data_IF_930357607576
#
_entry.id   IF_930357607576
#
_cell.length_a   1.000
_cell.length_b   1.000
_cell.length_c   1.000
_cell.angle_alpha   90.00
_cell.angle_beta   90.00
_cell.angle_gamma   90.00
#
_symmetry.space_group_name_H-M   'P 1'
#
loop_
_entity.id
_entity.type
_entity.pdbx_description
1 polymer ?
#
# COMPACT_ATOMS: atom_id res chain seq x y z
N UNK A 1 -12.57 2.06 9.48
CA UNK A 1 -13.85 1.85 9.80
C UNK A 1 -14.55 0.20 10.55
N UNK A 2 -14.11 -0.57 9.56
CA UNK A 2 -14.08 -2.29 10.15
C UNK A 2 -13.93 -2.42 11.50
N UNK A 3 -12.39 -2.35 11.84
CA UNK A 3 -11.80 -2.41 13.22
C UNK A 3 -12.08 -1.68 14.01
N UNK A 4 -12.51 -0.11 13.74
CA UNK A 4 -13.69 0.47 14.71
C UNK A 4 -14.61 0.07 15.41
N UNK A 5 -15.72 -0.38 14.03
CA UNK A 5 -16.57 -1.07 14.72
C UNK A 5 -16.42 -2.40 15.73
N UNK A 6 -15.52 -3.26 15.47
CA UNK A 6 -15.25 -4.35 16.05
C UNK A 6 -15.57 -3.85 17.57
N UNK A 7 -14.38 -2.92 17.85
CA UNK A 7 -13.87 -2.17 19.11
C UNK A 7 -14.76 -1.76 19.48
N UNK A 8 -15.81 -1.11 18.72
CA UNK A 8 -17.02 -0.62 19.24
C UNK A 8 -17.89 -1.57 20.33
N UNK A 9 -18.22 -2.96 19.45
CA UNK A 9 -18.95 -4.02 19.67
C UNK A 9 -18.06 -4.47 20.83
N UNK A 10 -17.05 -4.02 21.90
CA UNK A 10 -16.76 -4.28 22.85
C UNK A 10 -16.63 -3.73 23.78
N UNK A 11 -17.90 -2.51 23.61
CA UNK A 11 -18.19 -1.32 24.40
C UNK A 11 -17.07 -0.42 24.74
N UNK A 12 -16.48 -0.32 23.91
CA UNK A 12 -14.83 0.81 23.53
C UNK A 12 -15.48 2.12 23.02
N UNK A 13 -14.99 3.20 23.02
CA UNK A 13 -15.44 4.20 22.22
C UNK A 13 -14.20 4.67 21.45
N UNK A 14 -14.24 4.91 19.79
CA UNK A 14 -13.45 4.65 19.26
C UNK A 14 -13.47 6.35 18.55
N UNK A 15 -11.86 6.43 18.26
CA UNK A 15 -11.92 7.79 17.30
C UNK A 15 -10.70 7.67 16.18
N UNK A 16 -11.31 8.60 14.94
CA UNK A 16 -10.37 7.99 13.76
C UNK A 16 -9.31 9.75 13.60
N UNK A 17 -7.98 9.38 13.71
CA UNK A 17 -7.36 10.15 13.25
C UNK A 17 -6.56 10.43 11.78
N UNK A 18 -6.63 11.16 11.23
CA UNK A 18 -6.34 11.23 9.90
C UNK A 18 -4.78 12.09 10.06
N UNK A 19 -3.85 10.96 10.03
CA UNK A 19 -2.56 11.40 10.06
C UNK A 19 -1.41 10.76 8.87
N UNK A 20 -0.62 11.86 8.81
CA UNK A 20 0.36 11.39 7.55
C UNK A 20 1.24 10.11 7.86
N UNK A 21 1.35 9.44 6.50
CA UNK A 21 2.36 8.32 7.26
C UNK A 21 3.72 8.46 8.36
N UNK A 22 4.03 9.52 7.91
CA UNK A 22 5.32 10.14 8.85
C UNK A 22 4.83 10.20 10.22
N UNK A 23 3.80 11.31 10.52
CA UNK A 23 3.62 11.28 12.11
C UNK A 23 3.05 10.53 12.60
N UNK A 24 2.17 9.52 12.01
CA UNK A 24 1.61 8.27 12.64
C UNK A 24 3.22 7.41 14.11
N UNK A 25 4.16 7.14 13.70
CA UNK A 25 4.87 6.74 14.67
C UNK A 25 5.05 7.79 15.85
N UNK A 26 5.08 9.19 15.72
CA UNK A 26 5.27 10.04 16.44
C UNK A 26 3.99 10.21 17.81
N UNK A 27 2.44 9.76 17.17
CA UNK A 27 1.52 10.04 17.55
C UNK A 27 1.06 8.41 18.26
N UNK A 28 1.79 7.08 18.10
CA UNK A 28 1.62 6.03 18.54
C UNK A 28 2.86 5.85 19.64
N UNK A 29 3.96 6.52 19.73
CA UNK A 29 4.89 6.46 20.62
C UNK A 29 4.29 7.23 21.99
N UNK A 30 3.26 8.56 22.01
CA UNK A 30 2.99 9.01 22.71
C UNK A 30 1.34 8.21 23.41
N UNK A 31 1.35 7.44 22.93
CA UNK A 31 -0.49 6.94 22.97
C UNK A 31 -1.48 8.24 22.59
N UNK A 32 -1.38 8.80 21.45
CA UNK A 32 -1.97 10.04 20.98
C UNK A 32 -2.95 9.06 19.90
N UNK A 33 -2.12 7.84 19.75
CA UNK A 33 -3.16 7.28 18.42
C UNK A 33 -2.10 5.29 19.03
N UNK A 34 -3.38 4.80 19.13
CA UNK A 34 -3.18 3.84 20.12
C UNK A 34 -3.07 2.36 19.38
N UNK A 35 -3.30 2.15 18.42
CA UNK A 35 -3.25 0.76 17.06
C UNK A 35 -2.84 1.68 15.51
N UNK A 36 -2.25 0.79 15.16
CA UNK A 36 -2.05 0.50 13.26
C UNK A 36 -2.23 -0.43 12.96
N UNK A 37 -3.43 -0.73 12.00
CA UNK A 37 -3.18 -2.21 11.36
C UNK A 37 -2.90 -2.25 9.71
N UNK A 38 -2.30 -1.46 9.48
CA UNK A 38 -1.22 -1.58 8.23
C UNK A 38 -0.27 -1.02 8.26
N UNK A 39 0.80 -1.95 8.70
CA UNK A 39 2.26 -1.42 8.54
C UNK A 39 2.84 -2.04 7.38
N UNK A 40 3.01 -1.37 6.36
CA UNK A 40 3.35 -1.80 5.18
C UNK A 40 5.37 -2.13 5.08
N UNK A 41 5.87 -3.07 4.38
CA UNK A 41 7.50 -3.23 4.14
C UNK A 41 8.00 -2.01 4.05
N UNK A 42 7.22 -2.08 2.50
CA UNK A 42 8.14 -1.03 1.37
C UNK A 42 8.34 0.23 1.87
N UNK A 43 7.29 0.87 2.54
CA UNK A 43 7.20 2.31 2.81
C UNK A 43 7.20 2.69 4.39
N UNK A 44 6.79 1.66 4.86
CA UNK A 44 6.88 2.11 6.28
C UNK A 44 7.94 1.16 7.40
N UNK A 45 8.75 0.15 7.00
CA UNK A 45 9.58 -0.92 7.27
C UNK A 45 11.01 0.13 8.48
N UNK A 46 11.38 0.82 7.94
CA UNK A 46 12.49 1.37 8.61
C UNK A 46 12.16 2.38 9.81
N UNK A 47 10.63 2.80 10.16
CA UNK A 47 10.77 3.59 10.59
C UNK A 47 10.07 2.83 11.92
N UNK A 48 9.05 1.98 11.30
CA UNK A 48 8.42 0.80 12.38
C UNK A 48 9.56 0.02 13.10
N UNK A 49 10.69 -0.40 12.69
CA UNK A 49 11.86 -1.23 13.00
C UNK A 49 12.66 -0.06 13.92
N UNK A 50 12.61 0.87 13.83
CA UNK A 50 13.37 1.75 14.64
C UNK A 50 12.52 2.04 15.86
N UNK A 51 11.34 1.94 15.60
CA UNK A 51 10.37 2.44 16.57
C UNK A 51 10.18 0.84 17.79
N UNK A 52 10.26 -0.22 17.27
CA UNK A 52 10.61 -1.45 18.28
C UNK A 52 11.56 -1.40 18.77
N UNK A 53 12.50 -1.26 18.28
CA UNK A 53 14.01 -1.23 18.57
C UNK A 53 14.23 -0.21 19.89
N UNK A 54 13.70 1.10 20.25
CA UNK A 54 13.65 1.91 21.15
C UNK A 54 12.13 1.14 22.09
N UNK A 55 11.78 0.43 21.39
CA UNK A 55 10.26 -0.35 22.88
C UNK A 55 9.39 1.15 22.59
N UNK A 56 9.07 1.75 21.69
CA UNK A 56 8.29 2.58 22.08
C UNK A 56 6.86 1.88 21.41
N UNK A 57 6.44 0.97 20.83
CA UNK A 57 5.53 0.38 20.01
C UNK A 57 5.78 -1.27 20.23
N UNK A 58 4.52 -1.79 20.44
CA UNK A 58 4.64 -3.25 19.92
C UNK A 58 4.06 -4.08 19.06
N UNK A 59 4.38 -4.72 18.01
CA UNK A 59 4.18 -5.34 16.93
C UNK A 59 3.17 -6.48 17.60
N UNK A 60 2.14 -6.77 17.04
CA UNK A 60 0.96 -7.63 17.67
C UNK A 60 0.70 -8.72 16.34
N UNK A 61 1.64 -8.79 15.46
CA UNK A 61 1.03 -9.61 14.27
C UNK A 61 1.24 -9.24 13.05
N UNK A 62 1.67 -10.37 11.89
CA UNK A 62 1.49 -9.85 10.52
C UNK A 62 0.09 -10.19 9.85
N UNK A 63 -0.50 -9.86 9.10
CA UNK A 63 -1.45 -10.10 8.23
C UNK A 63 -1.42 -11.16 7.34
N UNK A 64 -2.26 -12.21 6.89
CA UNK A 64 -2.03 -13.14 5.61
C UNK A 64 -2.13 -12.77 4.59
N UNK A 65 -2.03 -11.49 4.53
CA UNK A 65 -2.09 -10.31 3.24
C UNK A 65 -0.69 -10.13 2.83
N UNK A 66 -0.20 -10.23 1.66
CA UNK A 66 0.97 -9.79 0.73
C UNK A 66 0.90 -9.15 0.29
N UNK A 67 1.89 -7.61 0.66
CA UNK A 67 2.09 -6.11 -0.06
C UNK A 67 2.85 -6.22 -1.36
N UNK A 68 2.57 -5.44 -2.03
CA UNK A 68 3.25 -5.08 -2.88
C UNK A 68 3.09 -3.23 -3.41
N UNK A 69 4.14 -2.21 -3.12
CA UNK A 69 3.80 -1.13 -3.95
C UNK A 69 4.81 -0.74 -4.76
N UNK A 70 4.70 -0.67 -6.62
CA UNK A 70 5.50 -0.61 -7.18
C UNK A 70 4.77 0.10 -8.35
N UNK A 71 5.69 0.52 -9.73
CA UNK A 71 4.84 0.97 -11.00
C UNK A 71 3.39 -0.09 -11.25
N UNK A 72 2.62 0.16 -12.12
CA UNK A 72 1.86 -0.23 -12.51
C UNK A 72 1.07 0.37 -13.70
N UNK A 73 0.59 -0.65 -14.14
CA UNK A 73 -0.07 -0.20 -15.52
C UNK A 73 -1.60 -0.96 -15.36
N UNK A 74 -1.96 -0.46 -16.58
CA UNK A 74 -3.83 -1.32 -16.96
C UNK A 74 -3.20 -2.48 -18.21
N UNK A 75 -3.75 -3.13 -18.35
CA UNK A 75 -3.35 -4.63 -18.83
C UNK A 75 -3.20 -4.32 -20.30
N UNK A 76 -4.72 -3.38 -20.86
CA UNK A 76 -4.91 -2.91 -22.08
C UNK A 76 -3.30 -1.99 -22.75
N UNK A 77 -2.80 -1.75 -22.17
CA UNK A 77 -1.30 -1.14 -22.49
C UNK A 77 -0.67 -2.01 -23.02
N UNK A 78 -0.73 -2.94 -22.90
CA UNK A 78 0.36 -4.37 -23.62
C UNK A 78 -0.03 -4.78 -24.81
N UNK A 79 -1.47 -3.57 -25.43
CA UNK A 79 -1.50 -4.07 -26.70
C UNK A 79 -0.49 -2.97 -27.73
N UNK A 80 -0.08 -1.80 -27.07
CA UNK A 80 0.23 -0.91 -27.38
C UNK A 80 1.77 -0.85 -27.47
N UNK A 81 2.31 -1.45 -26.29
CA UNK A 81 3.57 -1.84 -25.35
C UNK A 81 4.11 -3.18 -25.06
N UNK A 82 4.97 -3.50 -26.60
CA UNK A 82 5.37 -5.02 -26.75
C UNK A 82 6.37 -5.41 -25.94
N UNK A 83 6.48 -6.51 -25.02
CA UNK A 83 7.38 -6.73 -24.09
C UNK A 83 6.78 -6.30 -22.66
N UNK A 84 5.80 -5.73 -22.38
CA UNK A 84 4.94 -5.46 -21.06
C UNK A 84 4.98 -6.97 -20.01
N UNK A 85 5.08 -7.16 -19.12
CA UNK A 85 5.82 -6.34 -18.06
C UNK A 85 7.05 -6.13 -17.54
N UNK A 86 7.97 -6.61 -18.75
CA UNK A 86 9.34 -6.13 -18.38
C UNK A 86 9.48 -4.68 -18.32
N UNK A 87 10.81 -4.35 -17.27
CA UNK A 87 10.71 -3.02 -17.15
C UNK A 87 11.66 -2.30 -18.92
N UNK A 88 12.36 -3.22 -19.16
CA UNK A 88 12.81 -2.69 -20.76
C UNK A 88 12.20 -2.07 -21.21
N UNK A 89 11.10 -2.97 -21.97
CA UNK A 89 10.12 -2.24 -22.88
C UNK A 89 9.25 -0.97 -22.45
N UNK A 90 8.95 -0.21 -21.29
CA UNK A 90 8.96 1.19 -20.99
C UNK A 90 9.53 2.02 -21.05
N UNK A 91 10.53 1.76 -21.56
CA UNK A 91 11.77 2.44 -22.35
C UNK A 91 11.47 2.72 -23.71
N UNK A 92 11.44 1.55 -24.22
CA UNK A 92 10.91 1.19 -25.95
C UNK A 92 9.46 2.28 -25.92
N UNK A 93 8.69 2.15 -25.31
CA UNK A 93 7.39 2.62 -25.61
C UNK A 93 6.93 3.73 -24.12
N UNK A 94 7.75 4.36 -24.07
CA UNK A 94 7.81 5.78 -22.66
C UNK A 94 6.83 6.67 -23.50
N UNK A 95 7.26 7.19 -24.77
CA UNK A 95 6.27 7.92 -26.07
C UNK A 95 4.90 8.16 -25.68
N UNK A 96 4.31 6.61 -25.16
CA UNK A 96 3.13 6.11 -25.28
C UNK A 96 2.18 6.88 -23.45
N UNK A 97 3.50 6.88 -22.86
CA UNK A 97 2.92 7.68 -21.32
C UNK A 97 3.21 8.99 -21.28
N UNK A 98 3.13 9.79 -22.48
CA UNK A 98 3.63 10.95 -22.16
C UNK A 98 2.64 11.79 -22.18
N UNK A 99 2.67 12.80 -21.69
CA UNK A 99 1.87 14.30 -21.95
C UNK A 99 1.91 15.18 -23.03
N UNK A 100 3.45 14.94 -23.22
CA UNK A 100 3.88 16.30 -23.94
C UNK A 100 4.75 15.25 -25.14
N UNK A 101 4.24 15.56 -25.91
CA UNK A 101 4.71 14.72 -27.12
C UNK A 101 6.02 15.73 -27.84
N UNK A 102 6.34 16.82 -27.06
CA UNK A 102 8.22 17.38 -27.33
C UNK A 102 9.40 16.33 -27.10
N UNK A 103 9.03 16.02 -25.96
CA UNK A 103 10.25 14.94 -25.08
C UNK A 103 10.06 14.31 -24.68
N UNK A 104 8.94 12.96 -25.41
CA UNK A 104 8.67 12.11 -25.52
C UNK A 104 9.30 10.88 -24.12
N UNK A 105 9.29 11.54 -22.97
CA UNK A 105 9.44 11.04 -22.00
C UNK A 105 8.05 10.85 -20.93
N UNK A 106 7.86 9.53 -21.07
CA UNK A 106 6.71 8.98 -19.91
C UNK A 106 6.64 9.79 -18.95
N UNK A 107 5.52 9.63 -18.37
CA UNK A 107 4.88 10.49 -16.86
C UNK A 107 4.16 9.14 -16.15
N UNK A 108 5.24 9.39 -14.95
CA UNK A 108 5.06 8.64 -13.67
C UNK A 108 4.07 9.09 -12.96
N UNK A 109 3.07 8.72 -12.02
CA UNK A 109 2.34 9.10 -11.63
C UNK A 109 2.56 8.54 -10.14
N UNK A 110 2.52 9.13 -8.59
CA UNK A 110 3.01 9.04 -7.79
C UNK A 110 2.50 10.09 -6.78
N UNK A 111 2.02 9.39 -5.35
CA UNK A 111 1.99 10.39 -4.24
C UNK A 111 2.89 11.07 -3.99
N UNK A 112 2.46 11.75 -2.57
CA UNK A 112 4.00 12.34 -2.11
C UNK A 112 4.98 11.37 -1.25
N UNK A 113 4.71 10.34 -1.22
CA UNK A 113 5.31 9.23 -0.63
C UNK A 113 6.53 8.94 -1.40
N UNK A 114 7.90 8.49 -1.03
CA UNK A 114 8.94 8.50 -1.49
C UNK A 114 9.68 7.21 -1.75
N UNK A 115 9.42 6.46 -2.92
CA UNK A 115 9.94 4.93 -3.00
C UNK A 115 11.01 4.74 -3.45
N UNK A 116 11.85 6.05 -3.63
CA UNK A 116 13.25 5.94 -4.68
C UNK A 116 12.90 6.01 -6.16
N UNK A 117 11.86 6.25 -6.37
CA UNK A 117 11.56 6.28 -7.86
C UNK A 117 12.54 6.87 -8.91
N UNK A 118 12.52 8.08 -8.04
CA UNK A 118 13.88 9.04 -8.93
C UNK A 118 15.23 8.38 -8.96
N UNK A 119 15.56 7.50 -8.30
CA UNK A 119 16.99 6.68 -8.07
C UNK A 119 16.77 5.93 -8.85
N UNK A 120 15.75 4.98 -8.98
CA UNK A 120 15.35 3.73 -10.46
C UNK A 120 15.34 4.54 -11.44
N UNK A 121 14.68 5.75 -11.88
CA UNK A 121 14.96 6.04 -13.14
C UNK A 121 16.45 6.35 -13.43
N UNK A 122 17.13 6.51 -12.43
CA UNK A 122 18.55 7.33 -12.81
C UNK A 122 19.37 6.04 -13.14
N UNK A 123 19.23 5.25 -12.11
CA UNK A 123 20.09 3.93 -12.10
C UNK A 123 19.51 2.80 -13.05
N UNK A 124 18.28 3.19 -13.76
CA UNK A 124 18.34 2.30 -15.25
C UNK A 124 17.69 2.67 -16.38
N UNK A 125 18.14 4.01 -16.62
CA UNK A 125 18.18 5.06 -17.25
C UNK A 125 16.74 4.82 -18.08
N UNK A 126 15.71 4.98 -16.89
CA UNK A 126 13.93 4.76 -17.68
C UNK A 126 14.06 6.13 -18.35
N UNK A 127 13.38 6.60 -19.45
CA UNK A 127 12.94 7.53 -19.98
C UNK A 127 11.38 8.07 -19.32
N UNK A 128 11.13 8.44 -18.38
CA UNK A 128 10.25 9.08 -17.49
C UNK A 128 10.52 10.44 -16.70
N UNK A 129 9.87 10.93 -15.95
CA UNK A 129 9.68 11.61 -15.12
C UNK A 129 8.18 11.55 -14.13
N UNK A 130 8.40 11.91 -13.03
CA UNK A 130 8.24 12.27 -12.27
C UNK A 130 6.71 13.25 -11.96
N UNK A 131 5.50 12.58 -11.73
CA UNK A 131 4.43 13.74 -11.34
C UNK A 131 3.86 13.23 -10.33
N UNK A 132 4.16 14.07 -8.92
CA UNK A 132 3.63 13.93 -7.79
C UNK A 132 2.50 14.65 -7.31
N UNK A 133 1.39 13.72 -6.97
CA UNK A 133 -0.35 14.19 -6.99
C UNK A 133 -0.20 14.57 -5.02
N UNK A 134 -1.11 15.36 -4.92
CA UNK A 134 -1.04 15.51 -3.60
C UNK A 134 -1.56 14.64 -2.80
N UNK A 135 -2.38 13.88 -3.07
CA UNK A 135 -3.30 12.88 -2.49
C UNK A 135 -3.82 11.73 -3.37
N UNK A 136 -3.89 10.52 -2.78
CA UNK A 136 -4.30 9.15 -3.74
C UNK A 136 -6.02 9.31 -4.40
N UNK A 137 -6.29 10.01 -3.64
CA UNK A 137 -8.03 10.73 -4.20
C UNK A 137 -7.59 11.43 -5.88
N UNK A 138 -6.38 11.87 -6.09
CA UNK A 138 -6.04 12.28 -7.19
C UNK A 138 -5.34 11.46 -8.28
N UNK A 139 -4.37 10.25 -7.59
CA UNK A 139 -4.09 9.12 -8.78
C UNK A 139 -4.76 8.83 -8.81
N UNK A 140 -6.63 8.21 -8.35
CA UNK A 140 -7.48 7.49 -8.93
C UNK A 140 -8.17 8.23 -9.59
N UNK A 141 -8.48 9.18 -9.89
CA UNK A 141 -9.12 10.48 -10.18
C UNK A 141 -8.45 10.28 -11.71
N UNK A 142 -6.94 10.13 -12.02
CA UNK A 142 -6.48 10.37 -13.33
C UNK A 142 -6.37 8.90 -13.98
N UNK A 143 -6.08 7.63 -12.85
CA UNK A 143 -6.52 6.68 -13.23
C UNK A 143 -7.84 6.44 -13.68
N UNK A 144 -8.80 5.98 -13.14
CA UNK A 144 -10.34 6.23 -13.29
C UNK A 144 -10.62 6.87 -15.55
N UNK A 145 -10.10 7.87 -15.20
CA UNK A 145 -10.14 8.78 -16.66
C UNK A 145 -9.22 7.81 -17.65
N UNK A 146 -7.85 7.53 -17.49
CA UNK A 146 -7.29 6.72 -18.54
C UNK A 146 -8.02 5.48 -18.83
N UNK A 147 -8.44 5.13 -18.04
CA UNK A 147 -9.25 3.63 -18.11
C UNK A 147 -10.44 3.47 -18.86
N UNK A 148 -11.21 4.98 -19.09
CA UNK A 148 -12.68 5.12 -19.14
C UNK A 148 -11.88 5.95 -20.48
N UNK A 149 -11.07 6.22 -21.07
CA UNK A 149 -10.18 6.35 -22.58
C UNK A 149 -9.67 5.64 -23.33
N UNK A 150 -8.99 4.23 -22.60
CA UNK A 150 -8.36 3.88 -23.10
C UNK A 150 -6.74 4.16 -23.29
N UNK A 151 -6.67 5.17 -22.76
CA UNK A 151 -5.23 6.20 -22.49
C UNK A 151 -4.62 5.20 -21.95
N UNK A 152 -2.87 5.31 -21.92
CA UNK A 152 -1.86 4.40 -21.48
C UNK A 152 -1.57 5.38 -20.52
N UNK A 153 -1.12 4.75 -19.16
CA UNK A 153 -0.93 4.86 -17.82
C UNK A 153 0.00 4.82 -17.12
N UNK A 154 1.08 5.09 -16.30
CA UNK A 154 1.89 4.85 -15.74
C UNK A 154 1.97 5.40 -14.05
N UNK A 155 1.42 4.70 -12.63
CA UNK A 155 1.34 4.98 -11.87
C UNK A 155 1.69 4.15 -10.64
N UNK A 156 2.16 4.56 -9.67
CA UNK A 156 2.25 3.92 -8.24
C UNK A 156 0.88 3.51 -8.19
N UNK A 157 0.97 2.11 -7.95
CA UNK A 157 -0.12 1.71 -7.24
C UNK A 157 0.44 0.38 -6.23
N UNK A 158 -0.78 0.01 -5.52
CA UNK A 158 -0.42 -1.17 -4.64
C UNK A 158 -1.53 -2.04 -4.34
N UNK A 159 -1.07 -3.59 -3.73
CA UNK A 159 -1.77 -4.78 -3.64
C UNK A 159 -1.47 -5.15 -2.29
N UNK A 160 -2.60 -5.62 -1.53
CA UNK A 160 -3.97 -5.51 -1.84
C UNK A 160 -4.41 -4.01 -2.10
N UNK A 161 -5.38 -3.76 -3.23
CA UNK A 161 -6.11 -2.66 -3.16
C UNK A 161 -7.21 -2.49 -4.25
N UNK A 162 -8.04 -1.64 -4.03
CA UNK A 162 -9.57 -2.08 -5.00
C UNK A 162 -9.13 -1.88 -6.72
N UNK A 163 -7.88 -1.93 -7.14
CA UNK A 163 -7.72 -2.35 -8.90
C UNK A 163 -7.48 -3.39 -8.33
N UNK A 164 -7.05 -4.29 -8.06
CA UNK A 164 -7.27 -5.78 -7.60
C UNK A 164 -8.52 -6.50 -8.14
N UNK A 165 -9.58 -5.96 -7.72
CA UNK A 165 -10.94 -6.61 -7.84
C UNK A 165 -11.81 -5.89 -9.09
N UNK A 166 -11.49 -4.48 -9.04
CA UNK A 166 -12.26 -3.67 -10.21
C UNK A 166 -11.57 -3.26 -11.44
N UNK A 167 -10.06 -3.79 -11.71
CA UNK A 167 -9.66 -3.10 -13.06
C UNK A 167 -8.44 -4.06 -13.23
N UNK A 168 -8.20 -4.87 -14.19
CA UNK A 168 -7.22 -5.75 -14.87
C UNK A 168 -5.99 -4.36 -15.08
N UNK A 169 -4.76 -5.16 -14.30
CA UNK A 169 -3.62 -4.50 -14.41
C UNK A 169 -2.04 -5.24 -14.07
N UNK A 170 -1.13 -5.06 -14.36
CA UNK A 170 0.18 -5.42 -13.98
C UNK A 170 1.38 -4.53 -13.53
N UNK A 171 1.75 -5.04 -12.20
CA UNK A 171 3.16 -4.10 -11.98
C UNK A 171 4.32 -4.17 -12.78
N UNK A 172 5.06 -3.25 -12.92
CA UNK A 172 6.23 -3.56 -13.78
C UNK A 172 7.33 -4.47 -13.63
N UNK A 173 7.78 -5.31 -14.07
CA UNK A 173 8.65 -6.70 -14.10
C UNK A 173 10.19 -5.90 -13.84
N UNK A 174 10.35 -5.08 -12.92
CA UNK A 174 11.94 -4.58 -12.17
C UNK A 174 12.56 -5.58 -12.33
N UNK A 175 14.23 -5.71 -12.05
CA UNK A 175 15.22 -6.74 -11.23
C UNK A 175 14.87 -6.82 -9.87
N UNK A 176 15.15 -8.22 -9.49
CA UNK A 176 13.95 -8.51 -7.72
C UNK A 176 14.87 -8.00 -7.10
N UNK A 177 14.00 -7.39 -5.93
CA UNK A 177 14.69 -6.43 -4.79
C UNK A 177 15.37 -7.94 -3.88
N UNK A 178 16.26 -6.99 -3.26
CA UNK A 178 17.12 -7.56 -2.69
C UNK A 178 17.78 -6.50 -1.57
N UNK A 179 18.34 -6.81 -0.61
CA UNK A 179 18.73 -5.66 0.75
C UNK A 179 20.02 -4.64 -0.30
N UNK A 180 20.77 -5.74 -0.89
CA UNK A 180 21.82 -5.29 -1.56
C UNK A 180 21.51 -4.39 -2.74
N UNK A 181 20.21 -4.05 -3.29
CA UNK A 181 20.09 -3.10 -4.20
C UNK A 181 20.29 -1.54 -3.62
N UNK A 182 19.62 -1.62 -2.36
CA UNK A 182 19.95 -0.01 -1.79
C UNK A 182 21.41 0.15 -1.00
N UNK A 183 22.13 -0.50 -1.39
CA UNK A 183 23.44 -0.41 -0.51
C UNK A 183 24.57 -0.46 -1.17
N UNK A 184 24.97 -1.63 -2.43
CA UNK A 184 25.89 -1.83 -3.14
C UNK A 184 25.49 -2.14 -4.54
N UNK A 185 26.70 -1.01 -5.10
CA UNK A 185 26.53 -0.51 -6.28
C UNK A 185 26.82 -1.76 -7.59
N UNK A 186 27.37 -2.40 -6.71
CA UNK A 186 28.17 -4.04 -7.88
C UNK A 186 27.25 -4.67 -7.49
N UNK A 187 26.41 -5.03 -7.07
CA UNK A 187 24.61 -6.31 -6.98
C UNK A 187 24.24 -5.82 -8.33
N UNK A 188 23.63 -5.25 -8.36
CA UNK A 188 22.64 -4.73 -9.58
C UNK A 188 23.46 -5.17 -11.17
N UNK A 189 22.16 -4.21 -11.87
CA UNK A 189 22.50 -3.88 -13.72
C UNK A 189 23.53 -2.52 -13.79
N UNK A 190 23.37 -1.55 -13.07
CA UNK A 190 24.27 -0.58 -12.73
C UNK A 190 25.25 -0.42 -12.04
N UNK A 191 26.30 -0.53 -12.46
CA UNK A 191 27.77 -1.19 -11.33
C UNK A 191 27.88 0.72 -11.26
N UNK A 192 27.46 1.64 -10.76
CA UNK A 192 28.15 2.76 -10.26
C UNK A 192 27.09 3.94 -9.86
N UNK A 193 25.65 2.85 -9.66
CA UNK A 193 24.36 3.35 -8.73
C UNK A 193 23.86 2.28 -8.25
N UNK A 194 23.38 2.70 -6.97
CA UNK A 194 22.54 1.56 -6.14
C UNK A 194 20.92 2.09 -6.60
N UNK A 195 19.83 1.48 -6.41
CA UNK A 195 18.32 1.41 -6.59
C UNK A 195 17.95 1.17 -8.06
N UNK A 196 18.42 -0.10 -8.98
CA UNK A 196 18.35 -0.45 -9.94
C UNK A 196 17.48 -1.80 -10.14
N UNK A 197 16.55 -1.69 -8.78
CA UNK A 197 15.71 -3.43 -8.63
C UNK A 197 13.96 -2.43 -8.03
N UNK A 198 13.52 -3.11 -8.51
CA UNK A 198 11.61 -2.79 -7.79
C UNK A 198 11.75 -3.24 -6.35
N UNK A 199 10.46 -2.68 -5.98
CA UNK A 199 10.29 -2.86 -4.65
C UNK A 199 10.42 -4.44 -4.43
N UNK A 200 9.84 -5.01 -2.79
CA UNK A 200 9.65 -5.74 -2.32
C UNK A 200 8.37 -6.53 -2.96
N UNK A 201 8.27 -7.49 -3.65
CA UNK A 201 7.11 -8.38 -4.59
C UNK A 201 6.42 -9.24 -3.29
N UNK A 202 6.98 -9.67 -2.21
CA UNK A 202 5.96 -10.32 -1.19
C UNK A 202 6.34 -9.69 0.23
N UNK A 203 5.83 -8.58 0.25
CA UNK A 203 6.10 -7.49 1.47
C UNK A 203 5.14 -8.19 2.75
N UNK A 204 5.22 -7.76 3.74
CA UNK A 204 4.34 -8.41 4.73
C UNK A 204 3.80 -6.63 5.05
N UNK A 205 2.36 -7.00 5.66
CA UNK A 205 1.89 -6.33 6.30
C UNK A 205 1.34 -6.65 7.48
N UNK A 206 1.90 -5.43 8.48
CA UNK A 206 2.07 -5.85 10.41
C UNK A 206 1.03 -4.66 10.88
N UNK A 207 0.54 -5.52 12.13
CA UNK A 207 -0.35 -4.85 13.04
C UNK A 207 0.78 -3.98 13.93
N UNK A 208 0.88 -2.85 14.27
CA UNK A 208 1.49 -2.78 15.86
C UNK A 208 0.48 -1.51 16.18
N UNK A 209 0.96 -1.50 17.93
CA UNK A 209 -0.09 -0.84 19.04
C UNK A 209 0.90 -0.23 19.69
N UNK A 210 0.37 0.97 20.32
CA UNK A 210 0.89 1.31 21.33
C UNK A 210 1.20 0.69 22.33
N UNK A 211 2.14 0.88 23.28
CA UNK A 211 2.91 -0.20 24.44
C UNK A 211 1.83 -0.09 25.72
N UNK A 212 1.05 0.61 25.85
CA UNK A 212 -0.02 0.72 26.75
C UNK A 212 -1.65 0.36 26.67
N UNK A 213 -1.70 -0.52 25.06
CA UNK A 213 -2.97 -0.86 24.99
C UNK A 213 -3.33 -1.98 25.50
N UNK A 214 -2.86 -2.75 26.12
CA UNK A 214 -2.47 -4.38 26.69
C UNK A 214 -2.80 -4.18 27.90
N UNK A 215 -2.38 -2.91 28.81
CA UNK A 215 -2.73 -2.97 30.51
C UNK A 215 -4.18 -1.85 30.41
N UNK A 216 -4.64 -0.97 29.51
CA UNK A 216 -5.72 -0.45 29.11
C UNK A 216 -7.40 -0.89 28.42
N UNK A 217 -6.94 -1.76 27.68
CA UNK A 217 -7.25 -2.07 26.87
C UNK A 217 -7.49 -3.79 26.15
N UNK A 218 -7.52 -4.68 27.37
CA UNK A 218 -6.58 -6.09 27.13
C UNK A 218 -8.07 -6.51 26.33
N UNK A 219 -9.01 -6.27 25.71
CA UNK A 219 -9.86 -7.11 25.20
C UNK A 219 -9.81 -6.30 23.60
N UNK A 220 -9.43 -5.39 23.20
CA UNK A 220 -8.87 -4.75 21.99
C UNK A 220 -7.40 -5.34 21.48
N UNK A 221 -6.34 -5.11 22.69
CA UNK A 221 -5.65 -5.99 22.49
C UNK A 221 -5.36 -7.50 21.72
N UNK A 222 -6.44 -8.71 22.67
CA UNK A 222 -6.49 -9.39 21.91
C UNK A 222 -7.49 -9.78 20.66
N UNK A 223 -8.29 -8.61 20.41
CA UNK A 223 -8.96 -8.60 19.03
C UNK A 223 -7.98 -8.46 17.63
N UNK A 224 -6.89 -7.19 18.57
CA UNK A 224 -6.27 -6.96 17.22
C UNK A 224 -4.99 -7.87 17.22
N UNK A 225 -4.99 -8.65 18.21
CA UNK A 225 -3.99 -9.99 17.34
C UNK A 225 -4.16 -11.01 16.97
N UNK A 226 -6.06 -11.09 17.13
CA UNK A 226 -6.51 -11.82 16.27
C UNK A 226 -7.31 -11.72 15.13
N UNK A 227 -7.41 -10.55 15.16
CA UNK A 227 -7.51 -9.74 13.28
C UNK A 227 -6.34 -10.32 12.84
N UNK A 228 -6.91 -10.64 11.25
CA UNK A 228 -5.88 -11.29 10.03
C UNK A 228 -6.86 -11.18 8.54
N UNK A 229 -6.18 -10.35 7.97
CA UNK A 229 -6.72 -9.83 6.83
C UNK A 229 -6.22 -9.93 5.56
N UNK A 230 -7.18 -11.04 4.85
CA UNK A 230 -6.12 -11.63 3.42
C UNK A 230 -6.31 -10.45 2.54
N UNK A 231 -5.58 -10.59 1.10
CA UNK A 231 -5.60 -9.61 0.36
C UNK A 231 -7.05 -8.84 -0.76
N UNK A 232 -8.26 -10.49 -0.53
CA UNK A 232 -8.89 -10.08 -1.02
C UNK A 232 -9.93 -9.14 -0.12
N UNK A 233 -10.11 -9.35 1.05
CA UNK A 233 -10.61 -8.70 2.20
C UNK A 233 -10.26 -7.30 2.36
N UNK A 234 -8.61 -6.31 2.05
CA UNK A 234 -8.38 -5.87 1.83
C UNK A 234 -9.00 -5.04 0.40
N UNK A 235 -8.48 -5.70 -0.47
CA UNK A 235 -9.34 -4.87 -1.75
C UNK A 235 -10.46 -5.07 -1.44
N UNK A 236 -11.26 -5.69 -1.33
CA UNK A 236 -12.85 -5.22 -1.30
C UNK A 236 -13.14 -4.62 -0.19
N UNK A 237 -12.82 -4.16 1.08
CA UNK A 237 -13.26 -2.89 1.53
C UNK A 237 -12.55 -1.33 1.14
N UNK A 238 -11.42 -1.75 0.11
CA UNK A 238 -11.27 -0.67 -0.42
C UNK A 238 -12.29 -0.48 -1.92
N UNK A 239 -12.83 -1.09 -2.73
CA UNK A 239 -13.21 -0.96 -3.51
C UNK A 239 -14.40 -0.47 -3.54
N UNK A 240 -15.23 -1.12 -2.44
CA UNK A 240 -16.43 -0.65 -1.63
C UNK A 240 -16.67 1.03 -1.58
N UNK A 241 -15.46 1.66 -1.40
CA UNK A 241 -15.37 3.28 -0.79
C UNK A 241 -14.92 3.92 -2.48
N UNK A 242 -13.79 3.22 -2.88
CA UNK A 242 -13.11 3.75 -4.06
C UNK A 242 -13.95 3.77 -5.18
N UNK A 243 -14.30 2.51 -5.90
CA UNK A 243 -15.08 2.40 -6.79
C UNK A 243 -16.53 2.19 -6.66
N UNK A 244 -16.99 1.80 -5.77
CA UNK A 244 -18.35 1.57 -5.86
C UNK A 244 -19.41 2.47 -5.34
N UNK A 245 -18.16 3.63 -4.92
CA UNK A 245 -18.79 4.69 -4.21
C UNK A 245 -19.24 4.76 -2.77
N UNK A 246 -19.69 3.66 -1.78
CA UNK A 246 -20.39 3.29 -0.39
C UNK A 246 -19.92 4.78 0.39
N UNK A 247 -20.38 5.08 1.46
CA UNK A 247 -19.60 5.77 2.40
C UNK A 247 -19.04 4.78 2.93
N UNK A 248 -17.88 5.17 4.12
CA UNK A 248 -17.00 4.12 4.61
C UNK A 248 -17.86 3.25 5.88
N UNK A 249 -18.71 3.73 6.39
CA UNK A 249 -19.53 3.36 7.21
C UNK A 249 -20.70 1.86 6.45
N UNK A 250 -20.78 2.37 5.12
CA UNK A 250 -21.91 1.31 4.60
C UNK A 250 -20.98 0.22 4.10
N UNK A 251 -19.50 0.94 3.79
CA UNK A 251 -18.61 -0.41 3.17
C UNK A 251 -18.31 -1.30 4.15
N UNK A 252 -18.42 -0.48 5.49
CA UNK A 252 -17.72 -1.66 6.20
C UNK A 252 -19.10 -2.32 6.93
N UNK A 253 -20.54 -2.09 6.95
CA UNK A 253 -21.57 -2.84 7.26
C UNK A 253 -21.33 -4.01 5.83
N UNK A 254 -21.11 -3.73 4.65
CA UNK A 254 -21.41 -4.43 3.40
C UNK A 254 -20.18 -5.44 3.69
N UNK A 255 -19.07 -4.92 4.20
CA UNK A 255 -17.97 -6.10 3.98
C UNK A 255 -18.15 -6.99 5.59
N UNK A 256 -18.36 -6.50 6.52
CA UNK A 256 -18.76 -7.50 8.06
C UNK A 256 -19.48 -8.27 7.43
N UNK A 257 -21.00 -8.12 6.49
CA UNK A 257 -22.03 -9.35 6.67
C UNK A 257 -21.40 -10.37 5.58
N UNK A 258 -20.55 -9.98 4.78
CA UNK A 258 -19.70 -10.83 3.78
C UNK A 258 -18.64 -11.49 4.70
N UNK A 259 -17.85 -11.12 5.36
CA UNK A 259 -16.57 -12.03 6.21
C UNK A 259 -17.07 -11.89 8.03
N UNK A 260 -18.71 -12.59 7.77
CA UNK A 260 -18.95 -12.69 9.11
C UNK A 260 -18.48 -13.99 9.84
N UNK A 261 -17.85 -14.70 9.52
CA UNK A 261 -17.41 -15.76 9.57
C UNK A 261 -16.06 -15.61 10.32
N UNK A 262 -14.94 -14.56 9.47
CA UNK A 262 -13.57 -14.38 9.68
C UNK A 262 -13.91 -13.61 11.40
N UNK A 263 -14.97 -12.65 10.96
CA UNK A 263 -15.04 -11.80 12.24
C UNK A 263 -15.27 -12.74 13.56
N UNK A 264 -15.83 -13.74 13.15
CA UNK A 264 -16.65 -14.37 14.48
C UNK A 264 -15.35 -15.69 15.58
N UNK A 265 -14.03 -15.81 14.22
CA UNK A 265 -12.98 -16.26 14.74
C UNK A 265 -12.03 -15.27 15.21
N UNK A 266 -12.15 -13.89 15.29
CA UNK A 266 -11.33 -13.23 16.17
C UNK A 266 -11.96 -12.50 17.31
N UNK A 267 -13.19 -13.43 17.64
CA UNK A 267 -13.71 -12.85 18.75
C UNK A 267 -13.17 -13.40 19.56
N UNK A 268 -12.59 -13.19 20.89
CA UNK A 268 -12.65 -14.10 22.17
C UNK A 268 -13.89 -13.74 23.21
N UNK A 269 -14.28 -15.45 23.64
CA UNK A 269 -15.70 -15.50 24.49
C UNK A 269 -15.25 -14.98 25.97
N UNK A 270 -13.68 -14.89 26.11
CA UNK A 270 -13.89 -14.07 27.39
C UNK A 270 -13.87 -12.86 26.93
N UNK A 271 -13.81 -12.00 26.13
CA UNK A 271 -14.05 -10.36 26.28
C UNK A 271 -15.34 -10.21 25.36
N UNK A 272 -16.87 -10.71 25.67
CA UNK A 272 -18.02 -10.20 25.30
C UNK A 272 -18.62 -9.37 26.06
N UNK A 273 -18.86 -8.16 25.55
CA UNK A 273 -19.09 -6.95 27.10
C UNK A 273 -20.48 -7.51 27.68
#
# INVERSE_FOLDING_TARGET
KVVGTLIQQLGEKVEYQNISAEDQWGALRKGLVHLQVEVWQASMSKDFNKMLKYNYIEEIGTHSAIGREDWWYPDYVEQSCNGLPNWQAINTCSHLFSEDSINGKGVYYTGLWDFGDADIIRALNLQFTITRLSDDKSIWDILKTAVREKRPIMLLNWTPNWTDVRIKGKFVDFPTYTSECESDPSWGINKDLVKDCGNPKNGWIKKTVWTGLKDQWPCVYQLMKNIDFSNEMIAEASALVIADGHSEDKAAEIWMNKYHKNISSWRNSSCSP
#
